data_IF_794792752965
#
_entry.id   IF_794792752965
#
_cell.length_a   1.000
_cell.length_b   1.000
_cell.length_c   1.000
_cell.angle_alpha   90.00
_cell.angle_beta   90.00
_cell.angle_gamma   90.00
#
_symmetry.space_group_name_H-M   'P 1'
#
loop_
_entity.id
_entity.type
_entity.pdbx_description
1 polymer ?
#
# COMPACT_ATOMS: atom_id res chain seq x y z
N UNK A 1 12.02 -3.42 6.68
CA UNK A 1 12.28 -4.24 6.01
C UNK A 1 13.27 -4.37 4.90
N UNK A 2 13.95 -5.04 4.24
CA UNK A 2 14.59 -4.30 3.47
C UNK A 2 14.25 -4.74 1.87
N UNK A 3 13.94 -3.99 1.01
CA UNK A 3 13.84 -3.81 -0.27
C UNK A 3 14.77 -5.19 -1.55
N UNK A 4 14.27 -6.27 -1.82
CA UNK A 4 15.23 -7.26 -2.27
C UNK A 4 15.64 -6.52 -4.36
N UNK A 5 14.93 -5.55 -4.17
CA UNK A 5 15.38 -4.56 -5.84
C UNK A 5 16.38 -3.95 -5.10
N UNK A 6 16.48 -3.16 -4.15
CA UNK A 6 17.47 -2.24 -4.19
C UNK A 6 18.02 -1.87 -2.97
N UNK A 7 17.71 -2.84 -2.00
CA UNK A 7 18.40 -3.46 -0.76
C UNK A 7 17.78 -1.96 0.58
N UNK A 8 17.52 -0.88 -0.28
CA UNK A 8 17.16 -0.07 0.82
C UNK A 8 15.42 -0.59 1.64
N UNK A 9 15.09 0.35 2.66
CA UNK A 9 14.41 0.25 3.67
C UNK A 9 13.03 0.29 2.77
N UNK A 10 11.89 -0.21 3.43
CA UNK A 10 11.00 -0.82 2.98
C UNK A 10 9.89 0.17 4.38
N UNK A 11 9.05 0.74 3.86
CA UNK A 11 7.48 1.06 4.82
C UNK A 11 6.93 0.11 4.87
N UNK A 12 6.20 -0.63 6.18
CA UNK A 12 5.49 -1.53 6.75
C UNK A 12 4.28 -0.49 6.30
N UNK A 13 3.31 -1.36 5.99
CA UNK A 13 1.86 -0.79 6.00
C UNK A 13 0.64 -2.20 5.71
N UNK A 14 -0.48 -1.93 5.08
CA UNK A 14 -1.59 -2.66 4.62
C UNK A 14 -2.17 -2.62 3.30
N UNK A 15 -2.52 -3.05 2.58
CA UNK A 15 -3.22 -2.93 1.42
C UNK A 15 -4.65 -2.54 2.14
N UNK A 16 -5.70 -1.88 1.62
CA UNK A 16 -6.72 -1.58 1.57
C UNK A 16 -7.64 -1.35 0.60
N UNK A 17 -9.14 -2.16 0.22
CA UNK A 17 -9.87 -1.78 -0.68
C UNK A 17 -11.22 -0.98 -0.44
N UNK A 18 -10.87 0.76 -0.66
CA UNK A 18 -12.12 1.48 -0.59
C UNK A 18 -12.61 2.14 -1.68
N UNK A 19 -13.29 1.57 -2.46
CA UNK A 19 -13.20 2.49 -3.97
C UNK A 19 -12.81 1.64 -4.82
N UNK A 20 -11.23 1.42 -4.71
CA UNK A 20 -10.01 1.39 -5.24
C UNK A 20 -9.26 0.73 -4.01
N UNK A 21 -7.74 0.32 -4.65
CA UNK A 21 -7.20 -0.44 -3.79
C UNK A 21 -5.50 0.42 -3.79
N UNK A 22 -5.53 0.28 -2.73
CA UNK A 22 -4.21 1.43 -2.01
C UNK A 22 -3.19 0.83 -0.98
N UNK A 23 -2.05 0.97 -0.97
CA UNK A 23 -1.52 0.93 0.25
C UNK A 23 -1.44 2.26 1.35
N UNK A 24 -1.84 1.74 2.60
CA UNK A 24 -1.63 2.40 3.82
C UNK A 24 -0.52 2.28 4.68
N UNK A 25 0.77 2.92 5.04
CA UNK A 25 1.33 2.96 6.09
C UNK A 25 0.94 2.69 7.36
N UNK A 26 1.79 1.25 8.15
CA UNK A 26 1.44 1.80 9.38
C UNK A 26 1.77 2.83 10.19
N UNK A 27 0.74 3.31 10.91
CA UNK A 27 0.81 4.75 11.71
C UNK A 27 0.07 5.86 10.85
N UNK A 28 -0.28 5.91 10.08
CA UNK A 28 -1.04 6.76 9.35
C UNK A 28 -2.51 6.06 9.25
N UNK A 29 -3.61 7.33 9.60
CA UNK A 29 -5.22 7.29 9.34
C UNK A 29 -5.60 6.86 8.20
N UNK A 30 -6.89 6.19 8.28
CA UNK A 30 -7.19 6.03 7.01
C UNK A 30 -8.14 6.81 6.24
N UNK A 31 -7.84 7.19 4.74
CA UNK A 31 -8.44 8.64 4.45
C UNK A 31 -10.00 8.41 4.22
N UNK A 32 -10.22 9.15 4.50
CA UNK A 32 -12.13 9.38 4.39
C UNK A 32 -12.17 9.30 3.24
N UNK A 33 -11.57 9.88 2.08
CA UNK A 33 -11.95 9.63 0.92
C UNK A 33 -11.03 9.37 -0.59
N UNK A 34 -11.31 8.26 -1.07
CA UNK A 34 -10.57 8.21 -2.42
C UNK A 34 -10.27 9.35 -3.64
N UNK A 35 -9.33 10.44 -2.81
CA UNK A 35 -9.18 11.20 -4.12
C UNK A 35 -7.44 11.34 -3.94
N UNK A 36 -6.83 11.82 -5.06
CA UNK A 36 -5.12 11.63 -4.47
C UNK A 36 -4.80 12.71 -3.55
N UNK A 37 -5.43 13.77 -3.06
CA UNK A 37 -4.96 15.12 -1.99
C UNK A 37 -5.29 14.59 -1.16
N UNK A 38 -6.00 13.52 -0.33
CA UNK A 38 -6.34 12.82 0.46
C UNK A 38 -5.13 12.06 0.84
N UNK A 39 -5.14 11.17 -0.58
CA UNK A 39 -3.96 10.00 -0.49
C UNK A 39 -2.89 10.12 -0.02
N UNK A 40 -2.57 11.48 -0.69
CA UNK A 40 -1.00 11.64 -0.43
C UNK A 40 -0.89 12.69 0.70
N UNK A 41 -1.82 13.29 1.45
CA UNK A 41 -1.91 13.30 3.02
C UNK A 41 -1.73 12.35 3.88
N UNK A 42 -1.61 11.47 3.56
CA UNK A 42 -2.03 9.86 4.43
C UNK A 42 -0.40 9.06 3.81
N UNK A 43 0.12 9.59 3.32
CA UNK A 43 1.24 8.72 2.58
C UNK A 43 0.61 7.99 1.71
N UNK A 44 -0.45 8.12 1.83
CA UNK A 44 -1.61 6.28 1.16
C UNK A 44 -0.61 6.33 -0.44
N UNK A 45 -0.72 5.02 -1.10
CA UNK A 45 -0.10 4.63 -2.42
C UNK A 45 -1.37 4.36 -3.33
N UNK A 46 -1.96 4.74 -3.96
CA UNK A 46 -2.87 4.40 -5.05
C UNK A 46 -2.45 3.26 -6.02
N UNK A 47 -2.99 2.20 -6.19
CA UNK A 47 -2.37 0.89 -6.63
C UNK A 47 -3.07 0.78 -8.01
N UNK A 48 -2.74 0.57 -9.51
CA UNK A 48 -3.48 0.50 -10.78
C UNK A 48 -4.58 -0.36 -10.32
N UNK A 49 -5.83 -0.06 -11.19
CA UNK A 49 -7.43 -1.12 -11.04
C UNK A 49 -7.41 -2.48 -11.33
N UNK A 50 -5.79 -3.11 -12.32
CA UNK A 50 -6.11 -4.34 -12.49
C UNK A 50 -5.95 -5.21 -11.26
N UNK A 51 -5.89 -4.72 -9.67
CA UNK A 51 -5.43 -5.42 -8.72
C UNK A 51 -6.54 -6.14 -7.53
N UNK A 52 -8.13 -5.28 -8.63
CA UNK A 52 -9.56 -5.19 -7.79
C UNK A 52 -10.09 -6.16 -7.21
N UNK A 53 -8.86 -7.48 -7.05
CA UNK A 53 -9.26 -9.21 -6.50
C UNK A 53 -8.73 -9.14 -5.22
N UNK A 54 -8.02 -8.38 -4.94
CA UNK A 54 -7.49 -8.51 -3.62
C UNK A 54 -8.28 -8.69 -2.82
N UNK A 55 -8.26 -9.77 -2.21
CA UNK A 55 -9.64 -10.22 -0.90
C UNK A 55 -9.97 -9.55 -0.09
N UNK A 56 -10.44 -9.56 0.80
CA UNK A 56 -11.08 -8.59 2.07
C UNK A 56 -10.05 -8.26 3.07
N UNK A 57 -9.35 -8.71 3.13
CA UNK A 57 -8.61 -9.55 4.24
C UNK A 57 -7.14 -8.36 5.01
N UNK A 58 -6.78 -7.30 3.97
CA UNK A 58 -6.10 -6.39 4.45
C UNK A 58 -5.00 -6.84 4.56
N UNK A 59 -3.99 -7.78 3.32
CA UNK A 59 -2.71 -8.20 3.63
C UNK A 59 -1.54 -6.94 4.36
N UNK A 60 -1.16 -7.60 4.55
CA UNK A 60 0.61 -7.04 5.09
C UNK A 60 1.09 -6.36 3.94
N UNK A 61 1.38 -6.20 3.40
CA UNK A 61 2.09 -4.89 2.56
C UNK A 61 3.38 -4.33 2.81
N UNK A 62 4.62 -4.53 2.43
CA UNK A 62 5.71 -3.24 2.23
C UNK A 62 6.10 -2.67 0.81
N UNK A 63 6.24 -1.28 1.40
CA UNK A 63 6.32 -0.09 -0.49
C UNK A 63 7.62 0.64 -0.09
N UNK A 64 8.46 -0.13 -1.01
CA UNK A 64 9.35 0.86 -1.10
C UNK A 64 9.78 2.25 -1.99
N UNK A 65 9.94 3.27 -1.14
CA UNK A 65 9.89 4.51 -2.04
C UNK A 65 10.43 4.80 -2.73
N UNK A 66 12.21 4.52 -2.69
CA UNK A 66 12.94 4.58 -3.53
C UNK A 66 13.12 3.75 -4.68
N UNK A 67 12.33 2.85 -5.47
CA UNK A 67 12.00 2.00 -6.02
C UNK A 67 10.44 1.92 -6.72
N UNK A 68 9.83 2.32 -6.20
CA UNK A 68 8.25 2.20 -6.11
C UNK A 68 8.23 0.88 -6.13
N UNK A 69 8.44 0.05 -5.78
CA UNK A 69 7.94 -1.54 -5.45
C UNK A 69 7.50 -1.74 -4.22
N UNK A 70 5.97 -2.75 -4.37
CA UNK A 70 5.60 -3.16 -3.60
C UNK A 70 5.99 -4.56 -3.43
N UNK A 71 5.71 -4.98 -2.08
CA UNK A 71 5.57 -6.66 -1.91
C UNK A 71 4.56 -6.84 -0.79
N UNK A 72 3.84 -7.84 -1.48
CA UNK A 72 2.07 -7.90 -0.51
C UNK A 72 2.24 -9.21 0.19
N UNK A 73 2.42 -9.59 1.14
CA UNK A 73 2.38 -10.93 1.89
C UNK A 73 1.10 -11.65 1.53
N UNK A 74 0.89 -12.22 1.05
CA UNK A 74 -0.26 -13.33 0.21
C UNK A 74 -0.65 -14.43 1.71
N UNK A 75 -1.48 -14.69 2.49
CA UNK A 75 -1.43 -15.45 3.62
C UNK A 75 -2.82 -16.53 2.76
N UNK A 76 -2.45 -17.89 2.47
CA UNK A 76 -3.19 -18.78 1.35
C UNK A 76 -4.46 -19.18 2.54
#
# INVERSE_FOLDING_TARGET
>A
MKCPYCGNDMEKGKLHSHGGVFFLPDGESMPLLYTKNQMEKHRAVSLPPKLNSIAPKYPEAAFCRSCRKIIISCEE
#
